data_IF_016229390072
#
_entry.id   IF_016229390072
#
_cell.length_a   1.000
_cell.length_b   1.000
_cell.length_c   1.000
_cell.angle_alpha   90.00
_cell.angle_beta   90.00
_cell.angle_gamma   90.00
#
_symmetry.space_group_name_H-M   'P 1'
#
loop_
_entity.id
_entity.type
_entity.pdbx_description
1 polymer ?
#
# COMPACT_ATOMS: atom_id res chain seq x y z
N UNK A 1 -13.44 -8.04 6.65
CA UNK A 1 -14.03 -6.87 5.27
C UNK A 1 -12.43 -6.85 4.34
N UNK A 2 -12.20 -6.99 2.75
CA UNK A 2 -11.70 -6.56 2.29
C UNK A 2 -12.75 -5.56 1.06
N UNK A 3 -11.28 -4.42 1.39
CA UNK A 3 -12.20 -3.29 0.28
C UNK A 3 -11.21 -2.65 -0.49
N UNK A 4 -11.53 -2.22 -1.57
CA UNK A 4 -10.82 -1.13 -3.03
C UNK A 4 -12.02 -0.38 -3.56
N UNK A 5 -11.67 1.06 -3.22
CA UNK A 5 -12.76 1.72 -4.14
C UNK A 5 -12.23 2.68 -5.27
N UNK A 6 -13.11 2.50 -6.47
CA UNK A 6 -13.00 2.91 -7.32
C UNK A 6 -12.52 4.68 -7.60
N UNK A 7 -13.68 5.04 -7.12
CA UNK A 7 -13.46 6.69 -7.08
C UNK A 7 -12.05 7.34 -6.36
N UNK A 8 -11.33 8.17 -6.90
CA UNK A 8 -10.53 8.84 -6.20
C UNK A 8 -10.86 9.70 -4.74
N UNK A 9 -11.89 10.15 -4.75
CA UNK A 9 -12.36 11.19 -4.19
C UNK A 9 -12.83 10.31 -2.35
N UNK A 10 -13.10 8.74 -3.03
CA UNK A 10 -13.62 8.40 -1.36
C UNK A 10 -12.05 7.66 -1.36
N UNK A 11 -10.90 8.18 -1.54
CA UNK A 11 -9.73 7.29 -0.97
C UNK A 11 -9.10 7.83 0.65
N UNK A 12 -9.55 9.02 0.53
CA UNK A 12 -9.02 9.74 1.63
C UNK A 12 -10.31 9.23 3.00
N UNK A 13 -11.76 9.43 2.88
CA UNK A 13 -12.04 9.11 3.97
C UNK A 13 -12.08 7.09 4.40
N UNK A 14 -12.03 6.43 2.96
CA UNK A 14 -11.48 5.03 3.52
C UNK A 14 -10.84 4.72 4.22
N UNK A 15 -9.62 5.87 3.85
CA UNK A 15 -8.47 5.26 4.36
C UNK A 15 -8.50 5.96 6.35
N UNK A 16 -9.40 6.61 6.49
CA UNK A 16 -9.29 7.07 7.87
C UNK A 16 -10.21 5.96 8.47
N UNK A 17 -11.52 5.78 7.55
CA UNK A 17 -12.31 4.59 8.16
C UNK A 17 -11.28 3.35 8.31
N UNK A 18 -10.62 2.78 7.70
CA UNK A 18 -9.68 1.43 7.74
C UNK A 18 -8.75 1.56 9.08
N UNK A 19 -8.36 2.78 9.40
CA UNK A 19 -7.70 3.68 10.83
C UNK A 19 -8.44 3.21 11.66
N UNK A 20 -9.88 3.40 12.11
CA UNK A 20 -10.57 3.02 13.03
C UNK A 20 -11.28 1.67 12.94
N UNK A 21 -11.48 0.64 12.22
CA UNK A 21 -12.16 -0.65 12.24
C UNK A 21 -11.07 -1.36 11.59
N UNK A 22 -10.42 -2.12 12.86
CA UNK A 22 -9.41 -3.15 12.43
C UNK A 22 -9.59 -4.52 11.58
N UNK A 23 -11.33 -4.46 11.68
CA UNK A 23 -11.75 -5.81 10.49
C UNK A 23 -11.63 -5.14 9.27
N UNK A 24 -11.47 -3.70 8.50
CA UNK A 24 -11.37 -3.20 7.60
C UNK A 24 -10.15 -3.33 6.70
N UNK A 25 -9.55 -4.38 5.82
CA UNK A 25 -8.10 -3.94 4.98
C UNK A 25 -8.63 -3.56 3.92
N UNK A 26 -7.62 -2.57 3.59
CA UNK A 26 -7.98 -1.88 2.33
C UNK A 26 -6.41 -2.70 1.09
N UNK A 27 -6.85 -2.45 0.37
CA UNK A 27 -5.69 -3.25 -0.82
C UNK A 27 -5.82 -2.48 -2.43
N UNK A 28 -4.75 -2.44 -2.38
CA UNK A 28 -4.39 -1.97 -3.41
C UNK A 28 -4.99 -0.80 -4.43
N UNK A 29 -4.85 -0.39 -5.62
CA UNK A 29 -5.20 0.78 -6.63
C UNK A 29 -6.36 0.38 -7.72
N UNK A 30 -7.17 0.26 -7.66
CA UNK A 30 -8.22 -0.24 -8.43
C UNK A 30 -8.59 0.26 -9.67
N UNK A 31 -8.35 -0.37 -10.90
CA UNK A 31 -8.65 0.36 -11.84
C UNK A 31 -8.23 1.44 -12.58
N UNK A 32 -9.59 2.91 -12.52
CA UNK A 32 -9.29 4.16 -12.91
C UNK A 32 -8.13 4.43 -12.07
N UNK A 33 -7.88 4.19 -10.64
CA UNK A 33 -6.91 4.75 -9.96
C UNK A 33 -5.58 4.08 -10.13
N UNK A 34 -5.26 2.94 -11.00
CA UNK A 34 -4.71 2.15 -11.37
C UNK A 34 -3.52 3.13 -12.38
N UNK A 35 -3.09 4.24 -11.87
CA UNK A 35 -2.10 5.30 -12.43
C UNK A 35 -1.25 5.34 -11.78
N UNK A 36 -0.52 6.25 -12.36
CA UNK A 36 0.98 6.32 -11.40
C UNK A 36 0.40 7.23 -10.62
N UNK A 37 0.50 9.00 -10.70
CA UNK A 37 0.23 9.84 -10.03
C UNK A 37 -1.30 9.75 -8.70
N UNK A 38 -1.92 8.36 -8.93
CA UNK A 38 -2.86 8.24 -8.40
C UNK A 38 -2.47 7.43 -7.36
N UNK A 39 -1.62 6.44 -7.77
CA UNK A 39 -0.75 5.24 -6.75
C UNK A 39 0.12 6.03 -6.14
N UNK A 40 0.89 6.52 -6.58
CA UNK A 40 1.35 7.72 -5.66
C UNK A 40 1.08 8.67 -4.56
N UNK A 41 0.09 9.32 -4.64
CA UNK A 41 -0.90 9.90 -3.94
C UNK A 41 -1.60 9.15 -2.89
N UNK A 42 -2.49 7.77 -3.14
CA UNK A 42 -2.81 6.49 -2.49
C UNK A 42 -1.87 5.93 -1.56
N UNK A 43 -0.89 5.73 -1.93
CA UNK A 43 0.17 5.13 -1.01
C UNK A 43 1.22 6.24 -0.34
N UNK A 44 1.07 7.09 -0.45
CA UNK A 44 1.60 8.49 0.25
C UNK A 44 0.62 8.59 1.66
N UNK A 45 -0.66 9.03 1.20
CA UNK A 45 -1.86 8.93 2.47
C UNK A 45 -1.73 7.66 3.26
N UNK A 46 -1.73 6.31 2.55
CA UNK A 46 -2.35 5.55 3.28
C UNK A 46 -1.31 4.96 4.28
N UNK A 47 0.45 5.06 3.66
CA UNK A 47 1.57 4.78 4.90
C UNK A 47 1.22 6.18 5.87
N UNK A 48 1.20 7.25 5.56
CA UNK A 48 0.73 8.59 6.56
C UNK A 48 -0.45 8.19 7.52
N UNK A 49 -1.35 7.34 7.35
CA UNK A 49 -2.41 7.58 8.11
C UNK A 49 -2.27 5.50 8.58
N UNK A 50 -2.14 4.76 8.00
CA UNK A 50 -2.23 3.46 8.44
C UNK A 50 -0.44 2.76 8.67
N UNK A 51 0.63 3.62 8.67
CA UNK A 51 1.80 2.61 8.66
C UNK A 51 2.11 1.64 7.36
N UNK A 52 2.09 0.46 7.62
CA UNK A 52 2.13 -0.68 7.16
C UNK A 52 1.07 -1.68 6.76
N UNK A 53 0.09 -1.12 7.50
CA UNK A 53 -1.59 -1.85 8.03
C UNK A 53 -1.87 -1.97 6.33
N UNK A 54 -1.93 -1.81 5.69
CA UNK A 54 -2.81 -2.44 4.24
C UNK A 54 -2.24 -3.15 3.07
N UNK A 55 -2.33 -3.49 2.08
CA UNK A 55 -1.88 -3.86 0.93
C UNK A 55 -1.85 -2.86 -0.32
N UNK A 56 -0.61 -2.94 -0.60
CA UNK A 56 -0.16 -1.62 -1.21
C UNK A 56 -0.83 -1.48 -3.22
N UNK A 57 -0.85 -2.60 -3.41
CA UNK A 57 -1.56 -3.08 -5.24
C UNK A 57 -2.05 -4.18 -5.17
N UNK A 58 -2.62 -4.25 -6.21
CA UNK A 58 -2.74 -5.56 -6.95
C UNK A 58 -2.97 -5.18 -8.52
N UNK A 59 -2.53 -6.47 -9.43
CA UNK A 59 -2.86 -6.55 -10.47
C UNK A 59 -3.85 -6.27 -11.84
N UNK A 60 -5.36 -6.24 -11.03
CA UNK A 60 -6.05 -6.96 -11.70
C UNK A 60 -5.81 -7.63 -12.95
N UNK A 61 -4.89 -8.49 -13.38
CA UNK A 61 -4.55 -8.49 -14.99
C UNK A 61 -5.30 -9.92 -15.40
N UNK A 62 -5.38 -9.42 -16.53
CA UNK A 62 -6.58 -10.12 -17.05
C UNK A 62 -5.95 -11.11 -18.53
N UNK A 63 -4.41 -11.02 -18.55
CA UNK A 63 -3.74 -11.49 -19.66
C UNK A 63 -2.53 -11.55 -18.89
N UNK A 64 -1.87 -12.60 -18.40
CA UNK A 64 -0.62 -13.05 -18.06
C UNK A 64 0.41 -11.96 -17.94
N UNK A 65 0.94 -11.18 -19.46
CA UNK A 65 1.89 -10.74 -19.61
C UNK A 65 1.97 -9.58 -19.07
N UNK A 66 0.54 -9.35 -18.14
CA UNK A 66 -0.08 -7.97 -17.43
C UNK A 66 0.90 -8.14 -16.13
N UNK A 67 1.13 -9.27 -15.55
CA UNK A 67 1.51 -9.07 -14.46
C UNK A 67 3.30 -8.58 -14.58
N UNK A 68 3.61 -8.59 -15.76
CA UNK A 68 5.06 -8.00 -15.43
C UNK A 68 5.30 -7.04 -15.37
N UNK A 69 4.37 -5.64 -16.44
CA UNK A 69 4.49 -4.09 -16.58
C UNK A 69 3.78 -3.63 -15.36
N UNK A 70 2.91 -4.40 -14.91
CA UNK A 70 2.12 -3.69 -13.60
C UNK A 70 2.87 -3.76 -12.52
N UNK A 71 3.33 -5.20 -11.99
CA UNK A 71 4.38 -5.26 -10.88
C UNK A 71 5.75 -4.38 -11.17
N UNK A 72 6.23 -4.14 -12.60
CA UNK A 72 7.51 -3.21 -12.58
C UNK A 72 6.75 -1.79 -12.46
N UNK A 73 5.69 -0.91 -13.10
CA UNK A 73 5.65 0.49 -12.89
C UNK A 73 4.79 0.50 -11.31
N UNK A 74 4.15 -0.46 -10.88
CA UNK A 74 3.59 -0.23 -9.46
C UNK A 74 4.79 -0.38 -8.10
N UNK A 75 5.88 -1.22 -8.20
CA UNK A 75 6.81 -1.13 -7.60
C UNK A 75 8.20 0.12 -7.73
N UNK A 76 8.11 0.73 -8.99
CA UNK A 76 9.04 1.68 -9.23
C UNK A 76 8.21 3.08 -8.16
N UNK A 77 7.01 3.32 -8.44
CA UNK A 77 6.28 4.20 -7.69
C UNK A 77 6.41 4.49 -6.38
N UNK A 78 5.75 2.79 -6.08
CA UNK A 78 5.78 2.45 -4.32
C UNK A 78 6.96 2.27 -3.73
N UNK A 79 8.37 2.49 -4.64
CA UNK A 79 9.68 2.67 -4.19
C UNK A 79 10.16 3.88 -3.92
N UNK A 80 9.49 4.86 -4.57
CA UNK A 80 9.32 6.42 -4.49
C UNK A 80 9.34 7.17 -3.22
N UNK A 81 8.16 6.62 -3.44
CA UNK A 81 7.40 6.55 -2.30
C UNK A 81 7.90 6.41 -0.78
N UNK A 82 8.01 5.46 -0.19
CA UNK A 82 8.93 4.48 0.51
C UNK A 82 10.32 4.77 1.03
N UNK A 83 11.05 5.48 0.14
CA UNK A 83 12.42 6.31 -0.11
C UNK A 83 12.32 7.72 0.79
N UNK A 84 11.46 8.47 0.22
CA UNK A 84 11.05 9.59 0.62
C UNK A 84 10.53 9.50 2.28
N UNK A 85 9.70 8.49 2.55
CA UNK A 85 9.14 8.47 3.93
C UNK A 85 10.45 7.91 4.98
N UNK A 86 11.68 6.89 4.37
CA UNK A 86 12.47 6.78 5.35
C UNK A 86 13.73 7.39 5.23
N UNK A 87 13.86 8.96 4.31
CA UNK A 87 15.22 9.66 4.02
C UNK A 87 13.98 10.91 5.28
N UNK A 88 12.67 10.69 5.17
CA UNK A 88 12.29 11.94 6.24
C UNK A 88 12.48 11.21 7.64
N UNK A 89 12.19 9.72 7.72
CA UNK A 89 12.25 9.76 9.24
C UNK A 89 14.03 9.12 9.40
N UNK A 90 14.90 9.43 8.72
CA UNK A 90 16.70 9.30 8.86
C UNK A 90 16.89 10.46 9.43
N UNK A 91 16.12 11.55 8.76
CA UNK A 91 16.37 13.16 9.11
C UNK A 91 16.13 13.49 10.50
N UNK A 92 15.42 12.77 11.12
CA UNK A 92 14.70 12.65 12.78
C UNK A 92 16.02 12.26 13.63
N UNK A 93 16.58 11.53 13.28
CA UNK A 93 17.76 10.63 13.70
C UNK A 93 17.35 9.46 14.07
N UNK A 94 16.08 9.02 13.85
CA UNK A 94 15.73 7.48 13.57
C UNK A 94 16.85 6.68 13.15
N UNK A 95 16.91 5.56 13.60
CA UNK A 95 17.85 4.35 12.55
C UNK A 95 16.78 3.40 12.07
N UNK A 96 17.16 3.59 10.68
CA UNK A 96 15.99 2.68 10.21
C UNK A 96 17.12 1.49 9.68
N UNK A 97 17.36 -0.14 10.09
CA UNK A 97 18.26 -0.71 9.36
C UNK A 97 17.77 -1.28 8.37
N UNK A 98 18.08 -1.96 7.36
CA UNK A 98 18.04 -3.19 5.90
C UNK A 98 16.71 -3.89 6.54
N UNK A 99 16.90 -4.84 7.28
CA UNK A 99 15.90 -5.43 8.48
C UNK A 99 14.57 -4.46 8.62
N UNK A 100 14.60 -3.70 8.59
CA UNK A 100 13.02 -2.85 8.81
C UNK A 100 12.74 -2.19 7.73
N UNK A 101 12.83 -1.79 6.86
CA UNK A 101 12.69 -1.89 4.89
C UNK A 101 12.48 -2.93 4.58
N UNK A 102 12.89 -4.59 5.14
CA UNK A 102 12.55 -5.68 4.27
C UNK A 102 11.35 -6.19 4.46
N UNK A 103 10.96 -5.93 6.25
CA UNK A 103 10.01 -6.13 6.95
C UNK A 103 8.52 -5.36 6.50
N UNK A 104 8.90 -4.11 6.36
CA UNK A 104 8.04 -3.08 5.64
C UNK A 104 6.95 -3.32 4.63
N UNK A 105 8.15 -3.89 3.37
CA UNK A 105 7.86 -4.00 2.27
C UNK A 105 7.07 -5.15 2.13
N UNK A 106 8.10 -6.24 2.69
CA UNK A 106 7.14 -7.39 2.60
C UNK A 106 5.57 -7.54 3.32
N UNK A 107 5.79 -6.58 4.15
CA UNK A 107 3.77 -6.11 4.94
C UNK A 107 2.88 -5.60 4.11
N UNK A 108 3.54 -4.73 2.89
CA UNK A 108 2.87 -3.66 1.78
C UNK A 108 2.57 -4.76 0.62
N UNK A 109 3.69 -6.37 0.73
CA UNK A 109 3.24 -6.47 -0.73
C UNK A 109 2.89 -7.70 -0.50
N UNK A 110 2.49 -8.20 0.87
CA UNK A 110 1.43 -9.52 0.64
C UNK A 110 1.59 -9.93 2.13
N UNK A 111 2.61 -9.42 3.35
CA UNK A 111 2.21 -10.30 4.82
C UNK A 111 1.26 -9.56 5.50
N UNK A 112 1.11 -8.40 5.13
CA UNK A 112 0.06 -7.61 5.73
C UNK A 112 -1.85 -8.29 5.49
N UNK A 113 -1.82 -8.73 3.77
CA UNK A 113 -2.64 -9.47 3.53
C UNK A 113 -3.11 -10.74 4.33
N UNK A 114 -1.82 -11.75 4.70
CA UNK A 114 -1.89 -12.43 5.36
C UNK A 114 -2.32 -12.83 6.27
N UNK A 115 -1.77 -12.06 7.39
CA UNK A 115 -2.00 -11.53 8.53
C UNK A 115 -3.22 -11.13 8.83
N UNK A 116 -3.73 -10.72 7.83
CA UNK A 116 -5.21 -10.16 8.08
C UNK A 116 -6.37 -11.22 7.85
N UNK A 117 -5.96 -12.32 6.49
CA UNK A 117 -6.82 -13.38 6.72
C UNK A 117 -6.92 -14.60 7.69
N UNK A 118 -5.65 -14.42 8.31
CA UNK A 118 -5.19 -15.18 9.40
C UNK A 118 -6.13 -14.99 10.76
N UNK A 119 -6.67 -13.97 10.54
CA UNK A 119 -7.56 -13.75 11.86
C UNK A 119 -9.00 -14.32 12.13
N UNK A 120 -8.68 -15.15 12.78
CA UNK A 120 -10.35 -15.71 13.61
C UNK A 120 -11.49 -14.94 13.93
N UNK A 121 -12.53 -15.00 13.28
CA UNK A 121 -13.64 -13.76 13.57
C UNK A 121 -13.96 -14.48 15.15
#
# INVERSE_FOLDING_TARGET
FLATFLSRVNQHEVTVTANKFRNLHLYGCWWYCNNPSIIEELTRMRIEILGTAFTSQHSDARVLDQLIYKWSHSRDVIGEVLVDMYEKLFATGWKVSKSDIERDVQRLFGQSYEEFMDKEM
#
